data_IF_031663537207
#
_entry.id   IF_031663537207
#
_cell.length_a   1.000
_cell.length_b   1.000
_cell.length_c   1.000
_cell.angle_alpha   90.00
_cell.angle_beta   90.00
_cell.angle_gamma   90.00
#
_symmetry.space_group_name_H-M   'P 1'
#
loop_
_entity.id
_entity.type
_entity.pdbx_description
1 polymer ?
#
# COMPACT_ATOMS: atom_id res chain seq x y z
N UNK A 1 20.32 -12.49 -7.61
CA UNK A 1 19.04 -13.14 -7.83
C UNK A 1 18.85 -13.06 -9.14
N UNK A 2 17.90 -14.05 -10.15
CA UNK A 2 17.72 -13.54 -11.60
C UNK A 2 16.62 -12.58 -11.26
N UNK A 3 16.41 -11.68 -12.29
CA UNK A 3 14.99 -10.58 -12.05
C UNK A 3 14.02 -11.73 -12.98
N UNK A 4 13.21 -11.69 -12.33
CA UNK A 4 11.69 -12.04 -12.95
C UNK A 4 11.31 -10.97 -13.83
N UNK A 5 11.06 -11.49 -15.22
CA UNK A 5 10.39 -10.72 -15.76
C UNK A 5 9.01 -9.81 -15.58
N UNK A 6 8.46 -9.10 -15.52
CA UNK A 6 7.37 -8.19 -15.06
C UNK A 6 6.31 -8.98 -15.99
N UNK A 7 5.49 -8.96 -14.72
CA UNK A 7 3.66 -9.56 -15.66
C UNK A 7 3.49 -8.73 -16.38
N UNK A 8 2.68 -8.70 -18.06
CA UNK A 8 1.95 -8.08 -18.74
C UNK A 8 0.77 -8.42 -18.13
N UNK A 9 -0.11 -7.19 -17.99
CA UNK A 9 -1.39 -6.83 -17.68
C UNK A 9 -2.47 -7.67 -18.93
N UNK A 10 -3.39 -8.35 -18.64
CA UNK A 10 -4.28 -8.77 -19.74
C UNK A 10 -5.18 -7.65 -20.17
N UNK A 11 -5.47 -6.36 -19.14
CA UNK A 11 -6.20 -5.26 -19.03
C UNK A 11 -5.53 -3.70 -19.31
N UNK A 12 -3.80 -4.00 -19.93
CA UNK A 12 -3.26 -2.87 -19.34
C UNK A 12 -3.58 -2.62 -18.64
N UNK A 13 -3.79 -2.71 -17.52
CA UNK A 13 -3.56 -1.81 -16.20
C UNK A 13 -3.13 -2.10 -15.07
N UNK A 14 -2.44 -1.34 -14.38
CA UNK A 14 -1.17 -1.45 -13.61
C UNK A 14 -1.18 -0.87 -12.47
N UNK A 15 -1.09 -1.51 -11.45
CA UNK A 15 -1.28 -0.68 -9.97
C UNK A 15 0.75 -0.33 -9.82
N UNK A 16 1.03 0.77 -9.73
CA UNK A 16 2.38 1.50 -9.29
C UNK A 16 2.67 1.98 -8.24
N UNK A 17 3.62 1.79 -6.98
CA UNK A 17 3.58 2.65 -5.89
C UNK A 17 4.89 1.98 -5.56
N UNK A 18 5.51 3.24 -5.06
CA UNK A 18 6.69 3.46 -4.49
C UNK A 18 6.46 3.96 -2.85
N UNK A 19 8.11 3.76 -2.42
CA UNK A 19 7.80 4.72 -0.94
C UNK A 19 9.27 5.13 -0.56
N UNK A 20 9.75 6.03 0.34
CA UNK A 20 10.35 6.77 0.60
C UNK A 20 11.57 5.53 1.29
N UNK A 21 12.99 5.35 1.29
CA UNK A 21 13.75 5.04 1.80
C UNK A 21 13.87 5.04 3.74
N UNK A 22 13.26 3.68 3.77
CA UNK A 22 13.24 3.41 5.25
C UNK A 22 12.22 4.32 5.82
N UNK A 23 11.18 4.30 4.92
CA UNK A 23 9.98 4.49 5.30
C UNK A 23 9.85 6.25 5.17
N UNK A 24 10.75 7.20 4.99
CA UNK A 24 10.94 8.73 4.94
C UNK A 24 10.28 9.57 3.97
N UNK A 25 9.79 10.60 4.68
CA UNK A 25 9.05 11.86 3.83
C UNK A 25 9.42 11.59 2.51
N UNK A 26 8.60 11.65 1.20
CA UNK A 26 9.10 12.25 0.14
C UNK A 26 8.45 13.24 -0.42
N UNK A 27 7.32 13.50 0.48
CA UNK A 27 6.49 15.08 -0.07
C UNK A 27 6.26 16.15 1.18
N UNK A 28 7.52 16.74 1.77
CA UNK A 28 7.71 17.40 3.09
C UNK A 28 6.13 18.49 2.68
N UNK A 29 6.17 19.11 1.51
CA UNK A 29 5.15 19.76 1.54
C UNK A 29 4.38 20.13 0.45
N UNK A 30 3.08 21.29 0.02
CA UNK A 30 2.47 20.80 -1.55
C UNK A 30 3.37 21.36 -2.56
N UNK A 31 4.52 21.77 -2.73
CA UNK A 31 4.87 22.46 -3.87
C UNK A 31 5.81 20.87 -4.14
N UNK A 32 5.88 19.99 -3.29
CA UNK A 32 6.46 18.48 -3.94
C UNK A 32 5.62 17.57 -4.60
N UNK A 33 4.40 18.21 -4.36
CA UNK A 33 3.45 17.20 -4.89
C UNK A 33 3.07 17.57 -5.85
N UNK A 34 3.05 18.72 -5.94
CA UNK A 34 2.86 19.51 -7.38
C UNK A 34 3.37 19.00 -8.33
N UNK A 35 4.98 19.26 -7.83
CA UNK A 35 6.07 18.93 -8.59
C UNK A 35 6.18 16.96 -8.88
N UNK A 36 5.85 16.37 -7.96
CA UNK A 36 5.53 15.18 -8.38
C UNK A 36 4.63 14.61 -10.03
N UNK A 37 3.50 15.52 -9.12
CA UNK A 37 2.18 14.91 -10.37
C UNK A 37 2.72 15.54 -11.36
N UNK A 38 3.39 16.76 -11.69
CA UNK A 38 4.17 17.71 -13.11
C UNK A 38 5.05 16.48 -13.75
N UNK A 39 5.75 16.31 -12.77
CA UNK A 39 7.16 15.16 -13.31
C UNK A 39 6.32 13.70 -13.68
N UNK A 40 5.39 13.44 -13.61
CA UNK A 40 4.21 12.16 -14.15
C UNK A 40 4.01 12.28 -14.97
N UNK A 41 2.94 13.63 -14.79
CA UNK A 41 2.00 14.29 -16.35
C UNK A 41 2.98 14.39 -17.09
N UNK A 42 4.69 15.13 -17.53
CA UNK A 42 4.74 15.24 -18.61
C UNK A 42 5.56 13.94 -19.19
N UNK A 43 6.11 13.00 -18.24
CA UNK A 43 6.91 11.96 -19.06
C UNK A 43 5.78 10.77 -19.12
N UNK A 44 4.98 10.63 -18.61
CA UNK A 44 4.05 9.85 -18.71
C UNK A 44 3.03 10.73 -20.35
N UNK A 45 2.78 11.02 -20.44
CA UNK A 45 2.56 11.82 -21.88
C UNK A 45 2.93 11.79 -22.74
N UNK A 46 4.78 11.82 -22.48
CA UNK A 46 5.58 11.68 -23.79
C UNK A 46 5.74 10.12 -24.04
N UNK A 47 5.14 9.11 -23.18
CA UNK A 47 5.19 7.45 -23.33
C UNK A 47 4.17 7.02 -23.37
N UNK A 48 2.80 7.65 -24.00
CA UNK A 48 1.62 6.79 -24.18
C UNK A 48 0.77 6.12 -22.96
N UNK A 49 1.54 6.21 -21.76
CA UNK A 49 1.06 5.71 -20.49
C UNK A 49 -0.24 6.92 -19.87
N UNK A 50 -1.27 6.60 -19.66
CA UNK A 50 -2.51 7.27 -18.54
C UNK A 50 -2.45 7.16 -17.34
N UNK A 51 -2.66 7.72 -16.59
CA UNK A 51 -3.34 7.86 -15.14
C UNK A 51 -4.56 7.39 -14.85
N UNK A 52 -4.71 6.97 -14.54
CA UNK A 52 -6.33 6.54 -14.28
C UNK A 52 -6.67 6.62 -13.09
N UNK A 53 -5.89 6.75 -11.90
CA UNK A 53 -5.92 7.24 -10.14
C UNK A 53 -5.01 7.19 -9.39
N UNK A 54 -4.78 8.20 -9.03
CA UNK A 54 -3.83 8.29 -7.58
C UNK A 54 -4.29 9.22 -6.42
N UNK A 55 -2.86 8.42 -5.43
CA UNK A 55 -2.89 8.64 -4.56
C UNK A 55 -1.72 9.38 -3.73
N UNK A 56 -1.01 10.57 -3.08
CA UNK A 56 0.12 10.80 -2.77
C UNK A 56 -0.47 11.17 -1.10
N UNK A 57 0.60 9.92 -0.54
CA UNK A 57 0.69 10.04 1.17
C UNK A 57 2.02 10.93 1.20
N UNK A 58 2.31 11.22 2.74
CA UNK A 58 3.80 11.84 2.64
C UNK A 58 5.00 11.35 2.61
N UNK A 59 5.08 9.72 2.75
CA UNK A 59 5.98 9.35 2.50
C UNK A 59 6.32 8.01 1.60
N UNK A 60 4.73 7.78 0.47
CA UNK A 60 4.70 7.24 -0.58
C UNK A 60 3.66 7.50 -1.33
N UNK A 61 3.58 6.86 -2.60
CA UNK A 61 2.40 6.83 -3.17
C UNK A 61 2.00 5.87 -4.15
N UNK A 62 0.77 5.95 -4.45
CA UNK A 62 -0.16 5.02 -5.67
C UNK A 62 -0.50 5.61 -6.80
N UNK A 63 -0.20 4.63 -7.66
CA UNK A 63 -1.23 5.08 -9.35
C UNK A 63 -1.44 4.11 -10.02
N UNK A 64 -2.82 4.41 -9.94
CA UNK A 64 -3.11 2.91 -11.70
C UNK A 64 -3.16 3.76 -12.89
N UNK A 65 -2.42 2.87 -13.83
CA UNK A 65 -2.13 3.24 -14.72
C UNK A 65 -2.57 2.23 -15.82
N UNK A 66 -2.94 2.78 -17.17
CA UNK A 66 -2.63 2.59 -18.59
C UNK A 66 -1.78 2.44 -19.36
N UNK A 67 -1.18 1.51 -19.87
CA UNK A 67 0.41 1.00 -20.50
C UNK A 67 0.10 -0.10 -21.70
N UNK A 68 -0.95 0.30 -22.87
CA UNK A 68 -0.65 -0.71 -23.62
C UNK A 68 0.22 -0.96 -24.71
N UNK A 69 1.17 0.51 -24.27
CA UNK A 69 2.52 -0.50 -24.95
C UNK A 69 3.93 -0.96 -24.40
N UNK A 70 3.54 -1.11 -23.03
CA UNK A 70 4.75 -2.02 -22.60
C UNK A 70 5.98 -0.69 -22.06
N UNK A 71 5.19 0.55 -22.15
CA UNK A 71 6.15 1.74 -22.13
C UNK A 71 6.16 2.60 -20.26
N UNK A 72 5.80 1.78 -19.59
CA UNK A 72 5.68 2.40 -18.37
C UNK A 72 7.03 1.92 -17.27
N UNK A 73 8.08 1.43 -17.78
CA UNK A 73 9.10 1.38 -16.91
C UNK A 73 9.89 2.45 -17.53
N UNK A 74 10.11 3.18 -18.82
CA UNK A 74 10.58 4.23 -19.18
C UNK A 74 10.14 5.42 -18.52
N UNK A 75 8.46 5.53 -18.46
CA UNK A 75 7.94 6.77 -18.04
C UNK A 75 8.67 6.93 -16.64
N UNK A 76 8.51 6.04 -15.61
CA UNK A 76 8.77 5.81 -14.25
C UNK A 76 9.88 6.24 -14.02
N UNK A 77 11.01 5.37 -14.50
CA UNK A 77 12.45 5.98 -14.74
C UNK A 77 12.54 7.30 -14.77
N UNK A 78 11.71 7.90 -15.63
CA UNK A 78 12.55 9.73 -16.16
C UNK A 78 12.05 10.44 -15.43
N UNK A 79 10.68 10.11 -14.16
CA UNK A 79 9.59 10.80 -13.51
C UNK A 79 10.66 10.74 -11.84
N UNK A 80 10.52 9.47 -11.58
CA UNK A 80 10.91 9.18 -10.27
C UNK A 80 12.67 9.84 -10.43
N UNK A 81 13.31 9.66 -11.27
CA UNK A 81 14.45 10.30 -11.60
C UNK A 81 14.48 12.00 -11.66
N UNK A 82 13.85 12.24 -12.17
CA UNK A 82 13.85 13.94 -12.40
C UNK A 82 13.07 14.67 -10.72
N UNK A 83 12.20 13.65 -9.73
CA UNK A 83 11.79 14.38 -9.07
C UNK A 83 12.31 14.20 -7.72
N UNK A 84 13.40 12.74 -7.38
CA UNK A 84 14.55 12.23 -6.59
C UNK A 84 15.88 13.42 -6.92
N UNK A 85 16.11 14.33 -8.33
CA UNK A 85 16.95 15.06 -8.44
C UNK A 85 16.52 16.45 -7.87
N UNK A 86 15.22 16.75 -8.30
CA UNK A 86 14.83 18.09 -7.53
C UNK A 86 14.25 18.17 -6.12
N UNK A 87 13.83 16.63 -5.04
CA UNK A 87 13.46 16.84 -3.88
C UNK A 87 15.55 16.96 -2.88
N UNK A 88 16.10 16.36 -3.83
CA UNK A 88 17.64 15.67 -3.07
C UNK A 88 18.20 17.54 -3.20
N UNK A 89 18.04 18.40 -3.86
CA UNK A 89 18.58 19.49 -4.29
C UNK A 89 17.78 20.26 -3.12
N UNK A 90 16.19 20.38 -3.21
CA UNK A 90 15.71 20.77 -2.54
C UNK A 90 16.28 20.88 -0.57
N UNK A 91 16.25 19.38 -0.54
CA UNK A 91 16.56 19.52 1.03
C UNK A 91 18.08 19.02 1.05
N UNK A 92 18.93 19.44 0.81
CA UNK A 92 20.52 19.22 0.34
C UNK A 92 21.17 17.93 0.96
N UNK A 93 19.96 16.94 0.51
CA UNK A 93 20.20 15.23 0.37
C UNK A 93 21.08 14.68 -0.56
N UNK A 94 21.65 13.51 -0.27
CA UNK A 94 22.42 12.67 -1.28
C UNK A 94 21.67 11.40 -0.89
N UNK A 95 22.41 10.74 -1.71
CA UNK A 95 21.61 9.22 -2.13
C UNK A 95 20.22 8.95 -3.08
N UNK A 96 19.82 7.45 -2.09
CA UNK A 96 18.90 7.49 -2.95
C UNK A 96 17.25 7.76 -2.04
N UNK A 97 16.33 8.26 -2.78
CA UNK A 97 14.94 9.18 -2.37
C UNK A 97 14.33 8.08 -2.00
N UNK A 98 13.76 7.30 -3.03
CA UNK A 98 13.16 5.86 -2.55
C UNK A 98 13.56 4.51 -2.52
N UNK A 99 13.29 3.67 -1.93
CA UNK A 99 13.51 2.54 -1.18
C UNK A 99 14.57 1.30 -2.75
N UNK A 100 13.66 1.65 -3.37
CA UNK A 100 13.89 0.66 -4.48
C UNK A 100 13.85 1.04 -5.55
N UNK A 101 13.61 -0.26 -6.70
CA UNK A 101 12.62 0.16 -7.65
C UNK A 101 11.27 0.79 -7.19
N UNK A 102 10.32 0.99 -8.08
CA UNK A 102 8.71 0.86 -7.86
C UNK A 102 8.00 -0.45 -8.41
N UNK A 103 6.88 -0.97 -7.33
CA UNK A 103 6.57 -2.08 -7.60
C UNK A 103 5.29 -1.76 -8.57
N UNK A 104 5.30 -2.83 -9.30
CA UNK A 104 4.23 -2.99 -10.51
C UNK A 104 3.35 -4.09 -10.30
N UNK A 105 2.34 -4.15 -9.92
CA UNK A 105 1.59 -5.20 -10.28
C UNK A 105 0.23 -5.47 -11.01
N UNK A 106 0.42 -6.22 -11.89
CA UNK A 106 -0.71 -6.06 -12.90
C UNK A 106 -2.03 -6.36 -12.79
N UNK A 107 -3.23 -5.84 -13.20
CA UNK A 107 -4.88 -6.12 -12.69
C UNK A 107 -5.50 -6.67 -13.88
N UNK A 108 -5.89 -7.94 -13.66
CA UNK A 108 -5.94 -8.94 -14.80
C UNK A 108 -7.88 -8.88 -14.68
N UNK A 109 -8.60 -8.36 -13.81
CA UNK A 109 -9.89 -7.95 -14.26
C UNK A 109 -10.32 -6.74 -13.80
N UNK A 110 -11.40 -6.63 -14.73
CA UNK A 110 -12.45 -5.09 -14.04
C UNK A 110 -12.64 -5.10 -12.38
N UNK A 111 -13.09 -6.49 -11.86
CA UNK A 111 -12.69 -6.23 -10.47
C UNK A 111 -12.17 -6.53 -9.57
N UNK A 112 -11.02 -6.89 -9.73
CA UNK A 112 -9.30 -6.28 -9.61
C UNK A 112 -8.91 -5.07 -9.56
N UNK A 113 -9.32 -4.18 -10.80
CA UNK A 113 -9.51 -2.79 -11.20
C UNK A 113 -10.32 -1.84 -10.07
N UNK A 114 -11.46 -2.54 -9.61
CA UNK A 114 -12.66 -1.55 -8.87
C UNK A 114 -11.77 -1.43 -7.84
N UNK A 115 -11.69 -2.55 -7.09
CA UNK A 115 -10.36 -3.17 -5.61
C UNK A 115 -9.95 -2.00 -5.92
N UNK A 116 -8.80 -1.99 -6.55
CA UNK A 116 -7.51 -1.10 -6.76
C UNK A 116 -8.03 -0.01 -6.46
N UNK A 117 -9.07 0.59 -7.44
CA UNK A 117 -9.33 2.24 -7.75
C UNK A 117 -9.82 2.68 -6.07
N UNK A 118 -10.46 1.52 -5.35
CA UNK A 118 -11.44 2.02 -4.01
C UNK A 118 -10.19 1.66 -2.86
N UNK A 119 -9.25 0.41 -3.14
CA UNK A 119 -7.68 0.99 -2.41
C UNK A 119 -7.06 2.30 -2.36
N UNK A 120 -6.50 2.85 -4.18
CA UNK A 120 -6.12 4.05 -3.93
C UNK A 120 -6.85 5.17 -3.37
N UNK A 121 -8.19 5.29 -3.36
CA UNK A 121 -9.22 6.62 -3.12
C UNK A 121 -9.11 6.19 -1.08
N UNK A 122 -9.51 4.94 -1.01
CA UNK A 122 -9.55 4.98 0.49
C UNK A 122 -8.02 4.91 1.58
N UNK A 123 -6.46 4.91 0.96
CA UNK A 123 -5.56 5.10 1.55
C UNK A 123 -5.22 6.41 2.56
N UNK A 124 -6.39 7.63 2.58
CA UNK A 124 -6.03 8.83 3.25
C UNK A 124 -7.18 8.30 4.68
N UNK A 125 -7.99 7.68 4.09
CA UNK A 125 -8.87 7.14 5.13
C UNK A 125 -8.58 6.03 6.28
N UNK A 126 -7.60 5.16 5.72
CA UNK A 126 -7.40 3.98 6.28
C UNK A 126 -5.73 4.50 7.42
N UNK A 127 -5.39 5.75 6.44
CA UNK A 127 -4.16 6.48 7.43
C UNK A 127 -4.64 7.25 8.01
N UNK A 128 -5.99 7.43 8.59
CA UNK A 128 -6.49 8.28 9.35
C UNK A 128 -5.97 9.92 9.27
N UNK A 129 -5.46 10.01 7.58
CA UNK A 129 -4.97 11.44 7.71
C UNK A 129 -6.12 12.39 7.32
N UNK A 130 -7.32 11.77 6.86
CA UNK A 130 -8.44 12.96 6.38
C UNK A 130 -9.67 12.04 5.80
N UNK A 131 -10.97 12.82 5.74
CA UNK A 131 -11.74 11.96 4.66
C UNK A 131 -11.89 11.93 3.33
N UNK A 132 -12.40 11.43 3.02
CA UNK A 132 -12.27 11.51 1.17
C UNK A 132 -12.40 12.27 0.61
N UNK A 133 -13.53 13.22 0.62
CA UNK A 133 -13.60 14.58 0.56
C UNK A 133 -12.48 15.08 0.56
N UNK A 134 -11.99 15.70 2.01
CA UNK A 134 -11.02 16.39 2.52
C UNK A 134 -9.91 16.02 2.01
N UNK A 135 -8.91 15.32 1.58
CA UNK A 135 -7.92 14.55 1.42
C UNK A 135 -7.51 15.12 -0.22
N UNK A 136 -6.96 16.39 -0.13
CA UNK A 136 -6.72 17.04 -1.13
C UNK A 136 -5.82 16.25 -2.64
N UNK A 137 -4.74 15.44 -1.63
CA UNK A 137 -3.66 14.73 -2.62
C UNK A 137 -4.26 13.14 -3.32
N UNK A 138 -5.33 13.08 -4.01
CA UNK A 138 -6.19 12.35 -4.36
C UNK A 138 -6.72 12.32 -5.31
N UNK A 139 -6.90 11.31 -6.44
CA UNK A 139 -7.77 11.66 -7.92
C UNK A 139 -9.38 11.75 -7.43
N UNK A 140 -9.83 11.20 -6.18
CA UNK A 140 -11.15 10.90 -5.82
C UNK A 140 -11.78 12.56 -6.70
N UNK A 141 -11.53 13.23 -5.96
CA UNK A 141 -12.48 14.58 -6.82
C UNK A 141 -12.47 14.56 -8.21
N UNK A 142 -12.02 13.95 -9.06
CA UNK A 142 -11.63 14.02 -10.63
C UNK A 142 -13.17 12.73 -10.95
N UNK A 143 -13.10 11.90 -10.21
CA UNK A 143 -14.67 11.13 -10.37
C UNK A 143 -15.68 11.74 -9.18
N UNK A 144 -15.56 12.15 -8.25
CA UNK A 144 -16.68 13.17 -8.00
C UNK A 144 -17.07 14.34 -9.20
N UNK A 145 -15.51 14.99 -9.77
CA UNK A 145 -17.11 15.91 -10.48
C UNK A 145 -16.92 16.30 -11.94
N UNK A 146 -16.39 14.81 -12.15
CA UNK A 146 -15.90 14.38 -13.79
C UNK A 146 -14.86 14.94 -14.63
N UNK A 147 -14.20 15.68 -14.48
CA UNK A 147 -13.12 16.39 -14.23
C UNK A 147 -11.46 16.19 -13.47
N UNK A 148 -10.43 15.93 -14.06
CA UNK A 148 -9.12 16.19 -12.52
C UNK A 148 -8.84 17.58 -12.53
N UNK A 149 -8.82 18.52 -11.27
CA UNK A 149 -8.53 19.83 -11.00
C UNK A 149 -6.82 19.72 -11.10
N UNK A 150 -6.24 18.69 -11.19
CA UNK A 150 -4.76 18.57 -11.56
C UNK A 150 -4.70 18.38 -13.13
N UNK A 151 -5.38 17.96 -13.71
CA UNK A 151 -5.23 17.48 -15.72
C UNK A 151 -4.50 16.08 -15.31
N UNK A 152 -4.63 15.22 -14.73
CA UNK A 152 -3.37 14.49 -14.73
C UNK A 152 -3.99 12.98 -15.16
N UNK A 153 -4.99 12.51 -14.41
CA UNK A 153 -5.80 11.57 -14.40
C UNK A 153 -7.48 11.49 -15.53
N UNK A 154 -7.41 10.38 -16.34
CA UNK A 154 -8.35 9.58 -17.29
C UNK A 154 -9.19 9.28 -16.06
N UNK A 155 -10.57 9.61 -15.64
CA UNK A 155 -11.11 8.78 -14.61
C UNK A 155 -12.47 8.45 -15.88
N UNK A 156 -12.38 8.64 -16.68
CA UNK A 156 -13.49 7.53 -17.92
C UNK A 156 -13.41 6.35 -17.69
N UNK A 157 -12.07 5.62 -18.47
CA UNK A 157 -12.13 4.06 -18.19
C UNK A 157 -13.03 3.37 -16.64
N UNK A 158 -12.41 3.99 -16.00
CA UNK A 158 -13.60 3.45 -14.24
C UNK A 158 -14.47 4.10 -14.15
N UNK A 159 -14.60 5.15 -14.63
CA UNK A 159 -16.47 5.40 -14.66
C UNK A 159 -17.32 4.70 -15.33
N UNK A 160 -16.52 4.20 -16.49
CA UNK A 160 -17.47 2.75 -17.07
C UNK A 160 -17.57 1.43 -16.30
N UNK A 161 -16.77 1.47 -16.04
CA UNK A 161 -16.45 -0.01 -14.99
C UNK A 161 -17.65 0.14 -13.64
N UNK A 162 -17.23 1.43 -13.13
CA UNK A 162 -17.86 1.38 -11.94
C UNK A 162 -19.84 1.87 -11.90
N UNK A 163 -19.81 2.16 -13.29
CA UNK A 163 -21.71 2.73 -13.43
C UNK A 163 -21.78 4.02 -13.19
N UNK A 164 -20.50 5.03 -13.46
CA UNK A 164 -20.43 6.48 -13.35
C UNK A 164 -20.03 7.08 -11.85
N UNK A 165 -20.11 8.07 -12.20
CA UNK A 165 -19.19 8.98 -10.80
C UNK A 165 -20.46 8.86 -9.76
N UNK A 166 -21.96 9.03 -9.83
CA UNK A 166 -22.27 9.14 -8.65
C UNK A 166 -22.45 7.94 -8.09
N UNK A 167 -22.57 6.75 -8.53
CA UNK A 167 -22.95 5.36 -8.27
C UNK A 167 -21.40 5.04 -7.41
N UNK A 168 -20.15 5.44 -7.85
CA UNK A 168 -18.63 5.47 -7.43
C UNK A 168 -18.78 5.87 -5.89
N UNK A 169 -19.09 7.28 -6.30
CA UNK A 169 -19.44 8.06 -4.97
C UNK A 169 -19.77 7.29 -3.92
N UNK A 170 -21.41 6.79 -4.17
CA UNK A 170 -22.20 6.36 -3.20
C UNK A 170 -21.52 5.26 -2.66
N UNK A 171 -20.81 4.25 -3.49
CA UNK A 171 -20.06 3.21 -3.08
C UNK A 171 -19.24 3.04 -1.94
N UNK A 172 -18.43 4.15 -2.46
CA UNK A 172 -16.60 4.63 -1.86
C UNK A 172 -16.75 4.66 -0.48
N UNK A 173 -18.19 5.69 -0.29
CA UNK A 173 -18.66 7.05 1.07
C UNK A 173 -19.12 5.72 2.30
N UNK A 174 -19.85 4.84 1.45
CA UNK A 174 -20.22 3.33 1.98
C UNK A 174 -19.34 2.86 2.79
N UNK A 175 -18.20 2.55 1.99
CA UNK A 175 -16.88 1.79 2.64
C UNK A 175 -16.53 2.52 3.35
N UNK A 176 -15.53 3.70 3.46
CA UNK A 176 -15.14 5.06 4.09
C UNK A 176 -15.91 4.70 5.19
N UNK A 177 -17.29 4.88 5.26
CA UNK A 177 -18.31 5.03 6.75
C UNK A 177 -18.20 3.73 7.48
N UNK A 178 -17.71 2.39 6.83
CA UNK A 178 -17.43 1.12 7.28
C UNK A 178 -16.11 0.86 8.01
N UNK A 179 -15.12 1.66 7.41
CA UNK A 179 -13.77 1.65 7.60
C UNK A 179 -13.86 2.62 8.83
N UNK A 180 -14.57 3.76 8.65
CA UNK A 180 -14.37 4.71 10.39
C UNK A 180 -15.48 3.78 11.17
N UNK A 181 -16.43 3.48 11.28
CA UNK A 181 -17.77 2.62 12.07
C UNK A 181 -17.13 1.65 12.44
N UNK A 182 -16.09 1.01 12.01
CA UNK A 182 -15.37 -0.23 12.68
C UNK A 182 -14.36 0.62 13.46
N UNK A 183 -15.20 0.53 14.94
CA UNK A 183 -13.55 1.40 15.70
C UNK A 183 -11.94 0.65 15.45
N UNK A 184 -11.16 1.47 14.69
CA UNK A 184 -10.17 0.59 14.62
C UNK A 184 -9.18 0.77 16.05
N UNK A 185 -9.61 -0.25 16.45
CA UNK A 185 -8.87 -0.41 17.81
C UNK A 185 -7.40 -0.02 17.27
N UNK A 186 -7.11 1.16 17.69
CA UNK A 186 -5.42 1.63 17.08
C UNK A 186 -4.85 -0.21 16.88
N UNK A 187 -4.40 -0.66 15.93
CA UNK A 187 -3.63 -2.11 15.74
C UNK A 187 -2.62 -1.68 17.47
N UNK A 188 -2.55 -2.43 18.39
CA UNK A 188 -1.91 -1.93 19.67
C UNK A 188 -0.85 -2.65 19.29
N UNK A 189 0.05 -2.21 18.37
CA UNK A 189 1.28 -2.57 18.13
C UNK A 189 2.03 -2.91 19.54
N UNK A 190 1.85 -4.52 20.49
CA UNK A 190 2.63 -4.90 21.49
C UNK A 190 4.08 -4.31 21.33
N UNK A 191 4.26 -3.74 22.45
CA UNK A 191 6.04 -2.98 22.68
C UNK A 191 6.29 -4.35 22.84
N UNK A 192 7.69 -4.72 22.48
CA UNK A 192 8.42 -5.86 22.44
C UNK A 192 8.50 -6.06 23.78
N UNK A 193 8.37 -5.13 25.43
CA UNK A 193 8.36 -5.43 26.54
C UNK A 193 6.94 -6.01 26.80
N UNK A 194 6.05 -5.86 26.44
CA UNK A 194 4.91 -6.34 26.50
C UNK A 194 4.36 -8.04 25.81
N UNK A 195 5.52 -7.90 24.83
CA UNK A 195 5.07 -9.31 23.95
C UNK A 195 5.09 -10.64 25.31
N UNK A 196 6.17 -10.76 25.75
CA UNK A 196 6.07 -11.62 26.88
C UNK A 196 4.71 -11.79 27.68
N UNK A 197 4.83 -10.93 28.21
CA UNK A 197 3.44 -10.74 29.05
C UNK A 197 2.20 -10.91 28.72
N UNK A 198 1.96 -10.58 27.32
CA UNK A 198 0.68 -11.26 26.35
C UNK A 198 1.11 -12.88 25.59
N UNK A 199 2.21 -12.86 25.79
CA UNK A 199 2.87 -14.49 25.26
C UNK A 199 2.00 -15.83 26.18
N UNK A 200 2.32 -15.36 27.63
CA UNK A 200 1.98 -16.09 28.66
C UNK A 200 0.35 -16.55 29.20
N UNK A 201 -0.35 -14.58 28.78
CA UNK A 201 -1.71 -14.30 28.95
C UNK A 201 -2.53 -15.43 27.83
N UNK A 202 -1.93 -15.77 26.56
CA UNK A 202 -2.39 -15.96 25.94
C UNK A 202 -2.31 -17.69 25.87
N UNK A 203 -1.00 -18.61 26.53
CA UNK A 203 -0.55 -19.48 27.18
C UNK A 203 -0.55 -19.61 28.37
N UNK A 204 -1.56 -19.81 28.86
CA UNK A 204 -1.34 -20.08 30.67
C UNK A 204 -0.85 -21.11 31.09
N UNK A 205 -1.09 -22.49 30.67
CA UNK A 205 -0.53 -23.40 30.85
C UNK A 205 1.02 -24.17 30.05
N UNK A 206 1.61 -23.13 29.15
CA UNK A 206 2.57 -23.13 28.80
C UNK A 206 3.77 -22.45 28.45
N UNK A 207 4.86 -22.72 29.12
CA UNK A 207 5.97 -21.74 29.04
C UNK A 207 6.06 -21.36 27.92
N UNK A 208 6.26 -20.08 26.93
CA UNK A 208 6.70 -19.54 25.41
C UNK A 208 8.04 -20.20 25.27
N UNK A 209 8.54 -19.85 26.09
CA UNK A 209 10.49 -20.72 25.95
C UNK A 209 10.13 -22.25 25.75
N UNK A 210 9.49 -22.99 26.31
CA UNK A 210 9.28 -24.38 25.95
C UNK A 210 8.61 -24.96 24.77
N UNK A 211 7.72 -23.90 23.79
CA UNK A 211 7.32 -24.17 22.84
C UNK A 211 8.20 -25.30 21.62
N UNK A 212 9.24 -24.79 21.51
CA UNK A 212 10.67 -25.48 20.59
C UNK A 212 10.65 -26.82 21.11
N UNK A 213 10.17 -27.54 22.17
CA UNK A 213 10.39 -29.16 23.22
C UNK A 213 8.94 -29.58 22.58
N UNK A 214 7.97 -28.81 21.80
CA UNK A 214 6.17 -29.75 21.91
C UNK A 214 7.08 -30.36 20.63
N UNK A 215 5.84 -31.54 20.50
CA UNK A 215 5.82 -31.88 19.32
C UNK A 215 4.93 -30.85 18.15
N UNK A 216 5.29 -31.86 16.99
CA UNK A 216 5.11 -30.19 15.86
C UNK A 216 3.81 -29.31 15.59
N UNK A 217 2.79 -30.39 15.92
CA UNK A 217 1.34 -30.00 15.73
C UNK A 217 0.87 -29.11 16.67
N UNK A 218 0.93 -29.36 17.32
CA UNK A 218 0.84 -28.80 19.30
C UNK A 218 0.90 -27.12 18.97
N UNK A 219 2.55 -27.14 19.21
CA UNK A 219 3.56 -26.43 18.87
C UNK A 219 2.84 -25.28 17.68
N UNK A 220 2.75 -26.11 16.57
CA UNK A 220 2.29 -24.49 15.08
C UNK A 220 0.86 -24.26 16.07
N UNK A 221 -0.11 -25.15 16.62
CA UNK A 221 -1.32 -24.62 17.24
C UNK A 221 -0.92 -23.25 17.99
N UNK A 222 0.33 -23.56 19.32
CA UNK A 222 0.31 -22.92 19.65
C UNK A 222 0.84 -21.34 19.36
N UNK A 223 1.88 -21.53 18.20
CA UNK A 223 2.07 -20.09 16.97
C UNK A 223 1.10 -19.20 16.96
N UNK A 224 0.33 -20.20 16.01
CA UNK A 224 -1.15 -19.43 15.31
C UNK A 224 -2.19 -18.68 16.71
N UNK A 225 -1.99 -19.26 17.71
CA UNK A 225 -2.59 -18.46 18.74
C UNK A 225 -1.73 -17.11 19.06
N UNK A 226 -0.20 -17.37 19.26
CA UNK A 226 0.15 -16.19 19.52
C UNK A 226 -0.01 -15.32 18.19
N UNK A 227 0.09 -15.65 17.27
CA UNK A 227 -0.20 -14.28 15.76
C UNK A 227 -1.39 -14.05 15.96
N UNK A 228 -2.49 -14.50 16.63
CA UNK A 228 -4.17 -14.15 16.51
C UNK A 228 -4.16 -13.30 17.72
N UNK A 229 -3.48 -12.88 18.54
CA UNK A 229 -2.97 -12.03 19.63
C UNK A 229 -2.00 -11.14 19.39
N UNK A 230 -2.01 -10.66 18.05
CA UNK A 230 -1.17 -9.80 17.02
C UNK A 230 0.19 -9.67 17.54
N UNK A 231 0.50 -10.60 17.95
CA UNK A 231 2.30 -10.90 18.37
C UNK A 231 2.87 -10.80 17.00
N UNK A 232 4.10 -10.03 16.44
CA UNK A 232 4.73 -10.48 15.01
C UNK A 232 5.24 -11.27 15.23
N UNK A 233 5.68 -12.17 13.94
CA UNK A 233 6.97 -13.49 13.89
C UNK A 233 8.32 -12.82 14.59
N UNK A 234 8.66 -11.55 14.34
CA UNK A 234 10.17 -11.53 14.84
C UNK A 234 9.61 -11.83 16.47
N UNK A 235 8.64 -10.87 17.37
CA UNK A 235 8.07 -11.31 18.64
C UNK A 235 8.33 -12.64 19.05
N UNK A 236 7.59 -13.63 18.18
CA UNK A 236 7.34 -14.51 18.70
C UNK A 236 8.54 -15.35 18.45
N UNK A 237 9.02 -15.67 17.55
CA UNK A 237 10.58 -16.09 17.56
C UNK A 237 11.96 -15.51 18.20
N UNK A 238 11.35 -14.64 18.87
CA UNK A 238 12.43 -13.99 19.94
C UNK A 238 11.92 -14.65 21.75
N UNK A 239 10.74 -14.75 21.40
CA UNK A 239 9.97 -15.19 23.03
C UNK A 239 9.87 -16.93 23.00
N UNK A 240 10.43 -17.29 21.87
CA UNK A 240 10.12 -19.05 21.59
C UNK A 240 11.45 -19.59 21.63
N UNK A 241 12.18 -19.04 20.57
CA UNK A 241 13.67 -19.07 20.38
C UNK A 241 13.63 -20.21 19.01
N UNK A 242 12.08 -20.10 18.33
CA UNK A 242 11.77 -20.78 17.21
C UNK A 242 12.19 -19.83 15.71
N UNK A 243 13.23 -20.10 14.62
CA UNK A 243 13.31 -19.28 14.05
C UNK A 243 12.36 -18.98 13.40
N UNK A 244 11.97 -17.55 12.71
CA UNK A 244 11.28 -16.61 12.00
C UNK A 244 10.98 -17.67 11.15
N UNK A 245 11.35 -17.99 10.21
CA UNK A 245 10.86 -19.01 8.95
C UNK A 245 9.64 -19.96 9.08
N UNK A 246 10.32 -20.72 10.14
CA UNK A 246 9.40 -21.83 10.73
C UNK A 246 8.12 -21.40 11.76
N UNK A 247 7.68 -20.54 12.37
CA UNK A 247 7.14 -19.13 12.43
C UNK A 247 6.05 -18.63 11.78
N UNK A 248 6.33 -18.36 10.26
CA UNK A 248 6.03 -18.09 9.04
C UNK A 248 5.24 -19.39 8.30
N UNK A 249 6.04 -20.75 8.34
CA UNK A 249 5.05 -21.56 7.43
C UNK A 249 4.33 -22.18 8.52
N UNK A 250 4.55 -22.43 10.07
CA UNK A 250 3.20 -22.56 10.82
C UNK A 250 2.28 -21.98 10.82
N UNK A 251 2.19 -20.38 10.68
CA UNK A 251 1.33 -19.42 10.80
C UNK A 251 0.44 -19.43 8.99
N UNK A 252 1.02 -19.51 8.00
CA UNK A 252 0.71 -19.52 6.73
C UNK A 252 -0.66 -19.01 6.14
N UNK A 253 -1.35 -20.10 7.14
CA UNK A 253 -3.14 -20.00 6.83
C UNK A 253 -3.46 -18.99 7.93
N UNK A 254 -2.86 -18.42 8.89
CA UNK A 254 -3.57 -16.86 9.12
C UNK A 254 -3.57 -15.45 7.99
N UNK A 255 -4.56 -15.44 7.90
CA UNK A 255 -4.47 -14.37 6.59
C UNK A 255 -4.85 -12.85 7.84
N UNK A 256 -4.11 -12.07 8.61
CA UNK A 256 -5.05 -10.81 9.27
C UNK A 256 -5.90 -10.45 8.31
N UNK A 257 -7.03 -10.41 8.95
CA UNK A 257 -8.42 -9.95 8.87
C UNK A 257 -7.91 -8.54 8.13
N UNK A 258 -8.44 -8.26 7.27
CA UNK A 258 -7.29 -6.83 6.74
C UNK A 258 -8.66 -5.65 7.01
#
# INVERSE_FOLDING_TARGET
MPRCARAVSLTGYYHVYDRGNSKQIIFEDDSDRYRFLSDISDRFACHEVAVLAWCLMDNHFHLMVDDPFDNLSKAMQCALTAYAKYFNRKTGRTGHLFDNRYSRVAVESDTQAVQLLDYIHLNPVKGALDSLEAYRWSSFKAYQLGYDPFDICDATPMLDIVGGSRCYCEHLEEVAGRILSVEVLPRRRIPDEEALSVAREVLPSIDPALLKALPRPERDACLLRLRRAHLTVKQIARITGIGATSVTKATAGWKEAA
#
